data_IF_816588324706
#
_entry.id   IF_816588324706
#
_cell.length_a   1.000
_cell.length_b   1.000
_cell.length_c   1.000
_cell.angle_alpha   90.00
_cell.angle_beta   90.00
_cell.angle_gamma   90.00
#
_symmetry.space_group_name_H-M   'P 1'
#
loop_
_entity.id
_entity.type
_entity.pdbx_description
1 polymer ?
#
# COMPACT_ATOMS: atom_id res chain seq x y z
N UNK A 1 8.16 8.10 16.44
CA UNK A 1 7.08 8.97 16.30
C UNK A 1 6.77 9.53 15.11
N UNK A 2 7.69 9.84 14.39
CA UNK A 2 7.68 10.55 12.85
C UNK A 2 7.28 9.41 11.67
N UNK A 3 6.62 8.29 11.89
CA UNK A 3 5.89 7.42 10.93
C UNK A 3 4.81 7.47 10.78
N UNK A 4 3.67 8.43 12.29
CA UNK A 4 2.50 8.51 12.16
C UNK A 4 1.95 9.59 10.74
N UNK A 5 2.70 10.46 10.71
CA UNK A 5 2.04 11.63 9.40
C UNK A 5 2.35 11.37 8.31
N UNK A 6 2.31 9.65 7.77
CA UNK A 6 2.48 9.98 6.19
C UNK A 6 2.47 7.79 6.49
N UNK A 7 2.11 8.09 4.92
CA UNK A 7 1.67 6.37 4.50
C UNK A 7 3.17 5.56 3.85
N UNK A 8 3.31 4.94 3.77
CA UNK A 8 4.49 4.12 2.93
C UNK A 8 4.03 3.67 0.98
N UNK A 9 4.25 4.37 0.66
CA UNK A 9 4.06 3.66 -0.70
C UNK A 9 4.71 2.58 -1.39
N UNK A 10 5.47 2.49 -1.21
CA UNK A 10 6.77 1.59 -1.78
C UNK A 10 8.13 2.06 -2.05
N UNK A 11 9.22 1.30 -2.55
CA UNK A 11 10.48 1.57 -2.85
C UNK A 11 10.61 1.73 -3.94
N UNK A 12 12.00 2.56 -4.64
CA UNK A 12 12.57 2.63 -5.77
C UNK A 12 13.50 2.25 -5.66
N UNK A 13 13.92 1.17 -6.63
CA UNK A 13 15.33 0.67 -6.39
C UNK A 13 16.34 1.56 -7.40
N UNK A 14 17.10 2.22 -6.60
CA UNK A 14 18.62 3.51 -7.35
C UNK A 14 20.00 2.44 -7.57
N UNK A 15 19.61 2.41 -8.75
CA UNK A 15 20.99 1.57 -9.56
C UNK A 15 22.67 2.09 -8.83
N UNK A 16 22.78 2.94 -9.15
CA UNK A 16 24.28 3.80 -8.36
C UNK A 16 24.28 3.85 -7.15
N UNK A 17 24.00 3.11 -5.61
CA UNK A 17 23.91 3.21 -4.58
C UNK A 17 23.79 1.55 -4.22
N UNK A 18 22.43 0.91 -5.41
CA UNK A 18 22.41 -0.20 -4.96
C UNK A 18 21.34 -0.72 -4.25
N UNK A 19 20.65 0.39 -3.77
CA UNK A 19 19.88 0.22 -2.34
C UNK A 19 18.28 0.97 -3.18
N UNK A 20 17.48 0.39 -2.01
CA UNK A 20 16.25 0.54 -2.23
C UNK A 20 15.87 2.04 -1.44
N UNK A 21 15.32 3.11 -2.11
CA UNK A 21 14.94 4.51 -1.75
C UNK A 21 13.36 4.46 -0.85
N UNK A 22 12.76 4.11 -0.03
CA UNK A 22 11.62 4.52 0.23
C UNK A 22 10.29 5.72 0.00
N UNK A 23 9.18 5.35 -0.74
CA UNK A 23 8.69 6.37 -0.85
C UNK A 23 7.08 6.86 0.08
N UNK A 24 7.27 7.98 0.08
CA UNK A 24 5.63 7.85 1.34
C UNK A 24 4.86 9.15 0.74
N UNK A 25 3.75 8.69 1.25
CA UNK A 25 2.60 9.94 0.89
C UNK A 25 2.60 10.81 2.34
N UNK A 26 2.71 11.99 2.82
CA UNK A 26 2.42 12.81 3.68
C UNK A 26 1.30 13.10 4.25
N UNK A 27 0.43 12.94 5.01
CA UNK A 27 -1.17 12.53 5.29
C UNK A 27 -1.71 13.92 4.80
N UNK A 28 -0.97 15.16 5.40
CA UNK A 28 -0.90 16.55 5.44
C UNK A 28 -1.08 16.79 3.73
N UNK A 29 -0.36 15.98 2.66
CA UNK A 29 -0.75 16.13 1.41
C UNK A 29 -1.61 15.34 0.75
N UNK A 30 -2.83 14.49 1.15
CA UNK A 30 -3.33 13.04 1.03
C UNK A 30 -4.56 13.55 0.34
N UNK A 31 -5.12 15.24 1.31
CA UNK A 31 -6.22 15.72 0.48
C UNK A 31 -6.20 16.34 -0.91
N UNK A 32 -4.67 15.87 -1.72
CA UNK A 32 -4.97 16.59 -3.30
C UNK A 32 -5.62 14.81 -3.82
N UNK A 33 -6.26 15.24 -5.21
CA UNK A 33 -6.58 14.33 -5.83
C UNK A 33 -5.06 13.92 -6.46
N UNK A 34 -5.27 12.49 -6.88
CA UNK A 34 -4.01 12.00 -7.31
C UNK A 34 -4.29 10.50 -8.31
N UNK A 35 -4.34 10.49 -9.36
CA UNK A 35 -4.46 9.99 -10.34
C UNK A 35 -3.18 8.51 -10.48
N UNK A 36 -3.97 6.70 -10.34
CA UNK A 36 -3.20 6.07 -10.71
C UNK A 36 -3.91 5.22 -11.85
N UNK A 37 -2.65 5.19 -12.93
CA UNK A 37 -2.61 4.98 -14.57
C UNK A 37 -1.51 3.85 -14.82
N UNK A 38 -1.96 3.00 -15.72
CA UNK A 38 -1.07 1.66 -16.48
C UNK A 38 -1.88 0.71 -16.71
N UNK A 39 -0.78 0.57 -17.47
CA UNK A 39 -1.42 -0.88 -18.57
C UNK A 39 -2.06 -1.98 -17.79
N UNK A 40 -3.23 -3.11 -18.29
CA UNK A 40 -3.31 -4.27 -17.43
C UNK A 40 -2.13 -5.16 -16.64
N UNK A 41 -2.70 -5.58 -15.59
CA UNK A 41 -1.23 -6.54 -15.13
C UNK A 41 -0.16 -5.38 -14.78
N UNK A 42 -0.16 -4.30 -14.49
CA UNK A 42 0.74 -3.24 -13.76
C UNK A 42 0.33 -2.68 -12.30
N UNK A 43 -0.25 -3.56 -11.85
CA UNK A 43 -0.63 -3.22 -10.48
C UNK A 43 -1.41 -2.67 -9.80
N UNK A 44 -2.61 -1.74 -10.71
CA UNK A 44 -3.28 -0.49 -10.23
C UNK A 44 -4.33 -1.01 -9.30
N UNK A 45 -4.69 -1.93 -8.91
CA UNK A 45 -5.73 -2.76 -8.06
C UNK A 45 -4.88 -2.93 -6.65
N UNK A 46 -3.70 -3.37 -7.12
CA UNK A 46 -2.89 -3.79 -5.72
C UNK A 46 -2.59 -2.65 -5.18
N UNK A 47 -2.37 -1.71 -6.04
CA UNK A 47 -1.69 0.11 -5.50
C UNK A 47 -2.77 0.47 -4.73
N UNK A 48 -4.14 0.88 -5.63
CA UNK A 48 -5.34 1.10 -4.76
C UNK A 48 -5.97 0.73 -3.43
N UNK A 49 -5.36 -1.60 -3.62
CA UNK A 49 -6.11 -2.00 -2.46
C UNK A 49 -4.83 -1.35 -0.75
N UNK A 50 -3.09 -1.13 -1.21
CA UNK A 50 -2.17 -0.43 -0.28
C UNK A 50 -2.43 1.22 0.19
N UNK A 51 -3.49 1.63 -0.95
CA UNK A 51 -3.74 3.21 0.02
C UNK A 51 -4.56 2.56 0.59
N UNK A 52 -5.49 2.09 -0.04
CA UNK A 52 -6.98 2.17 1.05
C UNK A 52 -6.59 1.48 2.60
N UNK A 53 -5.88 0.22 2.66
CA UNK A 53 -4.93 -0.52 3.83
C UNK A 53 -4.84 0.49 4.54
N UNK A 54 -3.74 1.24 4.06
CA UNK A 54 -2.40 2.27 4.69
C UNK A 54 -3.67 3.33 5.50
N UNK A 55 -4.70 3.82 4.79
CA UNK A 55 -5.51 5.12 5.18
C UNK A 55 -6.11 4.39 6.69
N UNK A 56 -6.82 3.60 6.16
CA UNK A 56 -7.49 2.65 7.40
C UNK A 56 -6.72 2.55 8.30
N UNK A 57 -5.49 1.78 8.13
CA UNK A 57 -4.50 1.58 9.77
C UNK A 57 -4.17 3.11 9.97
N UNK A 58 -4.44 4.01 9.36
CA UNK A 58 -4.36 5.39 9.93
C UNK A 58 -5.69 6.14 10.80
N UNK A 59 -6.95 5.09 10.52
CA UNK A 59 -7.89 5.81 11.06
C UNK A 59 -8.75 6.55 10.23
N UNK A 60 -8.80 6.70 9.06
CA UNK A 60 -8.75 7.31 8.10
C UNK A 60 -9.94 6.90 7.22
N UNK A 61 -11.04 6.72 7.14
CA UNK A 61 -12.34 6.05 6.32
C UNK A 61 -11.93 6.41 4.77
N UNK A 62 -11.98 5.25 4.22
CA UNK A 62 -11.66 5.07 2.94
C UNK A 62 -13.42 4.87 2.05
N UNK A 63 -13.81 5.81 1.15
CA UNK A 63 -15.08 4.84 0.40
C UNK A 63 -14.31 4.57 -1.21
N UNK A 64 -14.30 3.58 -1.62
CA UNK A 64 -14.22 2.91 -2.64
C UNK A 64 -15.23 2.47 -3.67
N UNK A 65 -15.18 2.64 -5.01
CA UNK A 65 -16.25 2.48 -5.71
C UNK A 65 -15.24 1.12 -6.54
N UNK A 66 -16.14 -0.37 -6.78
CA UNK A 66 -15.66 -1.16 -7.13
C UNK A 66 -16.06 -2.07 -8.46
N UNK A 67 -15.87 -1.56 -8.87
CA UNK A 67 -16.92 -1.82 -10.03
C UNK A 67 -16.54 -3.13 -10.78
N UNK A 68 -14.93 -3.57 -10.36
CA UNK A 68 -15.14 -5.06 -11.08
C UNK A 68 -14.88 -5.78 -9.64
N UNK A 69 -15.17 -6.35 -8.73
CA UNK A 69 -15.10 -6.57 -7.64
C UNK A 69 -13.58 -6.45 -6.91
N UNK A 70 -12.75 -6.33 -7.04
CA UNK A 70 -11.43 -6.77 -7.36
C UNK A 70 -10.60 -6.12 -5.73
N UNK A 71 -11.57 -5.08 -5.08
CA UNK A 71 -11.41 -4.31 -3.92
C UNK A 71 -11.12 -5.51 -2.89
N UNK A 72 -12.63 -5.91 -2.60
CA UNK A 72 -13.03 -7.03 -1.71
C UNK A 72 -12.00 -8.01 -0.88
N UNK A 73 -10.79 -8.02 -1.57
CA UNK A 73 -9.93 -9.14 -0.71
C UNK A 73 -9.26 -7.86 -0.08
N UNK A 74 -9.91 -6.97 0.93
CA UNK A 74 -9.08 -6.18 1.41
C UNK A 74 -9.51 -6.45 3.12
N UNK A 75 -11.23 -7.23 3.26
CA UNK A 75 -11.53 -7.62 4.03
C UNK A 75 -10.49 -9.33 4.52
N UNK A 76 -9.95 -9.84 4.02
CA UNK A 76 -9.01 -10.64 4.23
C UNK A 76 -7.42 -10.69 4.69
N UNK A 77 -7.50 -11.36 5.58
CA UNK A 77 -5.85 -10.71 6.08
C UNK A 77 -4.91 -12.10 4.88
N UNK A 78 -3.98 -11.27 4.14
CA UNK A 78 -3.36 -11.94 3.56
C UNK A 78 -2.19 -13.16 4.13
N UNK A 79 -1.89 -14.15 2.78
CA UNK A 79 -0.93 -15.81 3.87
C UNK A 79 0.13 -14.36 3.07
N UNK A 80 1.48 -14.77 4.31
CA UNK A 80 2.67 -14.68 4.02
C UNK A 80 3.38 -15.92 2.90
N UNK A 81 4.21 -15.30 2.24
CA UNK A 81 5.56 -16.19 1.61
C UNK A 81 6.41 -15.66 1.62
N UNK A 82 7.28 -16.66 0.88
CA UNK A 82 9.03 -16.22 0.88
C UNK A 82 8.90 -15.16 0.06
N UNK A 83 8.27 -15.23 -1.18
CA UNK A 83 8.48 -14.08 -2.44
C UNK A 83 8.13 -12.31 -1.50
N UNK A 84 7.11 -12.65 -0.57
CA UNK A 84 6.74 -11.24 0.41
C UNK A 84 7.98 -10.96 0.77
N UNK A 85 7.84 -11.89 1.80
CA UNK A 85 8.61 -11.98 2.73
C UNK A 85 10.33 -11.39 2.31
N UNK A 86 10.93 -11.64 1.57
CA UNK A 86 12.18 -11.43 0.62
C UNK A 86 12.06 -9.96 -0.20
N UNK A 87 10.78 -9.83 -0.55
CA UNK A 87 10.80 -8.34 -1.50
C UNK A 87 10.12 -7.12 -0.42
N UNK A 88 9.73 -7.57 1.42
CA UNK A 88 9.77 -6.98 2.45
C UNK A 88 11.28 -6.15 2.48
N UNK A 89 11.81 -6.84 2.97
CA UNK A 89 13.39 -7.03 3.30
C UNK A 89 14.37 -5.45 2.18
N UNK A 90 13.80 -6.20 1.18
CA UNK A 90 14.56 -5.37 -0.11
C UNK A 90 14.19 -3.84 0.31
N UNK A 91 12.53 -3.88 0.00
CA UNK A 91 11.89 -2.27 0.15
C UNK A 91 11.95 -1.81 1.49
N UNK A 92 12.61 -2.41 2.86
CA UNK A 92 12.87 -1.65 4.10
C UNK A 92 11.87 -1.70 5.11
N UNK A 93 10.83 -2.67 4.55
CA UNK A 93 9.84 -3.13 5.34
C UNK A 93 10.23 -4.24 6.31
N UNK A 94 10.65 -4.17 7.46
CA UNK A 94 11.18 -4.72 8.52
C UNK A 94 10.07 -5.78 9.29
N UNK A 95 8.82 -5.60 9.21
CA UNK A 95 7.65 -6.28 9.63
C UNK A 95 6.19 -6.00 8.72
N UNK A 96 6.00 -6.73 7.54
CA UNK A 96 4.68 -7.14 7.37
C UNK A 96 3.80 -7.89 8.03
N UNK A 97 3.39 -7.19 9.10
CA UNK A 97 1.83 -8.03 9.53
C UNK A 97 0.56 -8.00 8.33
N UNK A 98 0.22 -9.30 8.57
CA UNK A 98 -0.79 -9.69 7.54
C UNK A 98 -2.14 -9.88 8.54
N UNK A 99 -3.10 -8.85 8.34
CA UNK A 99 -3.82 -8.78 8.81
C UNK A 99 -5.13 -8.34 7.95
N UNK A 100 -6.54 -8.63 8.34
CA UNK A 100 -7.68 -7.81 8.15
C UNK A 100 -8.20 -6.44 8.07
N UNK A 101 -8.96 -5.98 7.40
CA UNK A 101 -9.45 -4.36 7.46
C UNK A 101 -10.67 -4.22 7.66
N UNK A 102 -11.29 -3.66 8.67
CA UNK A 102 -12.83 -3.26 8.57
C UNK A 102 -13.10 -2.43 7.39
N UNK A 103 -13.79 -3.69 7.18
CA UNK A 103 -14.77 -3.13 5.73
C UNK A 103 -16.46 -3.16 5.74
N UNK A 104 -17.02 -2.48 5.06
CA UNK A 104 -18.84 -2.86 4.59
C UNK A 104 -18.89 -2.64 3.25
N UNK A 105 -19.06 -3.52 2.81
CA UNK A 105 -20.11 -3.75 1.39
C UNK A 105 -21.17 -2.93 0.66
#
# INVERSE_FOLDING_TARGET
MENNRAIFLGAHYQKESNEFQSAYIWLQYANRHGLITGATGTGKTITLQVLAESFSAKGIPVFCADIKGDLSGIAKAGMMNDKIKDRAVETGLETIEMCDNPVIF
#
